data_IF_190206667236
#
_entry.id   IF_190206667236
#
_cell.length_a   1.000
_cell.length_b   1.000
_cell.length_c   1.000
_cell.angle_alpha   90.00
_cell.angle_beta   90.00
_cell.angle_gamma   90.00
#
_symmetry.space_group_name_H-M   'P 1'
#
loop_
_entity.id
_entity.type
_entity.pdbx_description
1 polymer ?
#
# COMPACT_ATOMS: atom_id res chain seq x y z
N UNK A 1 -3.07 36.24 -16.63
CA UNK A 1 -3.94 36.46 -15.37
C UNK A 1 -4.87 35.51 -15.07
N UNK A 2 -6.01 35.57 -15.40
CA UNK A 2 -6.52 34.29 -14.64
C UNK A 2 -6.46 32.92 -14.67
N UNK A 3 -5.72 32.87 -15.86
CA UNK A 3 -5.79 31.23 -16.51
C UNK A 3 -3.77 30.51 -15.36
N UNK A 4 -3.00 31.80 -15.58
CA UNK A 4 -2.19 31.89 -14.12
C UNK A 4 -2.40 31.78 -12.84
N UNK A 5 -3.54 32.36 -12.27
CA UNK A 5 -4.20 32.14 -10.94
C UNK A 5 -4.67 30.95 -10.88
N UNK A 6 -5.70 30.41 -12.18
CA UNK A 6 -5.93 28.93 -11.63
C UNK A 6 -4.81 27.92 -11.80
N UNK A 7 -3.80 27.85 -12.18
CA UNK A 7 -2.79 26.76 -12.41
C UNK A 7 -1.70 27.01 -11.01
N UNK A 8 -1.58 28.19 -10.63
CA UNK A 8 -1.02 28.05 -8.86
C UNK A 8 -1.98 27.80 -8.06
N UNK A 9 -3.39 28.35 -8.00
CA UNK A 9 -4.50 27.26 -6.88
C UNK A 9 -4.52 25.59 -7.48
N UNK A 10 -4.45 25.17 -8.17
CA UNK A 10 -4.29 23.56 -8.91
C UNK A 10 -2.69 23.14 -8.33
N UNK A 11 -1.70 23.90 -8.62
CA UNK A 11 -0.71 23.47 -8.23
C UNK A 11 -0.64 23.22 -6.37
N UNK A 12 -1.09 24.69 -5.85
CA UNK A 12 -0.83 24.27 -4.18
C UNK A 12 -2.08 23.49 -3.81
N UNK A 13 -3.11 23.20 -4.84
CA UNK A 13 -3.95 21.56 -3.93
C UNK A 13 -3.44 20.56 -4.16
N UNK A 14 -2.77 20.51 -5.68
CA UNK A 14 -1.87 19.04 -5.45
C UNK A 14 -0.95 18.80 -4.33
N UNK A 15 -0.20 19.84 -4.38
CA UNK A 15 0.76 19.57 -3.48
C UNK A 15 0.47 19.45 -1.94
N UNK A 16 -0.66 20.12 -1.40
CA UNK A 16 -1.51 20.06 -0.26
C UNK A 16 -2.13 18.53 -0.22
N UNK A 17 -2.62 17.92 -1.50
CA UNK A 17 -3.11 16.88 -1.39
C UNK A 17 -1.82 15.17 -1.38
N UNK A 18 -0.58 16.12 -1.78
CA UNK A 18 0.34 15.01 -1.87
C UNK A 18 1.29 14.94 -0.34
N UNK A 19 1.23 16.09 0.17
CA UNK A 19 1.30 16.05 1.74
C UNK A 19 0.66 15.40 2.78
N UNK A 20 -0.57 15.79 2.31
CA UNK A 20 -1.52 14.91 3.00
C UNK A 20 -1.33 13.25 3.20
N UNK A 21 -0.84 12.15 1.95
CA UNK A 21 -0.63 11.10 1.48
C UNK A 21 0.76 11.04 1.55
N UNK A 22 1.74 11.82 2.24
CA UNK A 22 2.84 11.56 3.03
C UNK A 22 3.03 11.92 4.30
N UNK A 23 1.45 11.93 4.72
CA UNK A 23 1.73 11.75 6.69
C UNK A 23 1.99 10.17 7.01
N UNK A 24 2.52 9.83 7.96
CA UNK A 24 2.75 9.07 9.22
C UNK A 24 1.56 8.22 9.29
N UNK A 25 -0.16 8.83 9.27
CA UNK A 25 -0.88 7.98 9.01
C UNK A 25 -1.30 7.22 7.96
N UNK A 26 -1.29 8.48 6.71
CA UNK A 26 -1.63 7.29 5.56
C UNK A 26 -0.69 6.23 5.18
N UNK A 27 0.53 5.97 5.39
CA UNK A 27 1.58 4.89 5.30
C UNK A 27 1.00 3.68 6.35
N UNK A 28 0.40 4.04 7.39
CA UNK A 28 -0.13 3.14 8.35
C UNK A 28 -1.68 2.46 7.58
N UNK A 29 -2.35 3.52 7.60
CA UNK A 29 -3.57 2.84 6.71
C UNK A 29 -3.29 2.30 5.60
N UNK A 30 -2.28 2.54 4.82
CA UNK A 30 -2.01 1.45 3.51
C UNK A 30 -1.17 0.28 3.61
N UNK A 31 -0.18 0.49 4.76
CA UNK A 31 0.06 -0.71 5.39
C UNK A 31 -0.64 -1.63 6.11
N UNK A 32 -1.91 -0.96 6.90
CA UNK A 32 -3.14 -2.25 6.87
C UNK A 32 -3.63 -2.78 5.59
N UNK A 33 -3.90 -1.89 5.07
CA UNK A 33 -5.27 -2.18 3.97
C UNK A 33 -4.16 -3.40 3.34
N UNK A 34 -2.36 -3.01 2.80
CA UNK A 34 -1.95 -4.51 2.83
C UNK A 34 -1.84 -5.62 3.38
N UNK A 35 -1.87 -5.68 4.82
CA UNK A 35 -1.65 -6.81 5.54
C UNK A 35 -3.19 -7.39 5.23
N UNK A 36 -4.00 -6.66 4.83
CA UNK A 36 -5.74 -7.37 4.80
C UNK A 36 -5.86 -7.90 3.81
N UNK A 37 -5.37 -6.95 2.37
CA UNK A 37 -5.14 -8.21 1.15
C UNK A 37 -4.33 -9.69 1.15
N UNK A 38 -3.20 -9.38 1.40
CA UNK A 38 -2.25 -10.46 1.68
C UNK A 38 -2.92 -11.44 2.44
N UNK A 39 -3.50 -11.15 3.66
CA UNK A 39 -4.81 -11.99 4.65
C UNK A 39 -5.37 -12.52 3.52
N UNK A 40 -6.63 -11.91 2.66
CA UNK A 40 -7.19 -12.67 1.53
C UNK A 40 -6.75 -13.43 0.53
N UNK A 41 -5.52 -13.18 0.63
CA UNK A 41 -4.66 -13.62 -0.96
C UNK A 41 -3.88 -15.47 0.02
N UNK A 42 -4.12 -14.85 1.48
CA UNK A 42 -3.40 -16.25 1.93
C UNK A 42 -4.78 -17.60 1.98
N UNK A 43 -5.30 -16.90 2.51
CA UNK A 43 -6.77 -18.10 2.23
C UNK A 43 -6.96 -18.45 1.07
N UNK A 44 -7.08 -17.94 0.22
CA UNK A 44 -7.85 -18.31 -1.55
C UNK A 44 -6.47 -19.18 -1.96
N UNK A 45 -5.00 -19.37 -1.73
CA UNK A 45 -4.41 -20.01 -2.58
C UNK A 45 -3.54 -20.79 -1.58
N UNK A 46 -4.35 -21.69 -0.34
CA UNK A 46 -3.53 -22.11 0.71
C UNK A 46 -2.31 -23.17 0.20
N UNK A 47 -2.45 -23.68 -0.76
CA UNK A 47 -1.30 -25.39 -1.01
C UNK A 47 0.08 -24.32 -2.12
N UNK A 48 0.22 -23.05 -2.34
CA UNK A 48 1.08 -22.70 -2.92
C UNK A 48 2.24 -22.19 -2.36
N UNK A 49 3.67 -23.04 -1.73
CA UNK A 49 4.57 -22.80 -0.86
C UNK A 49 5.00 -21.67 -0.85
N UNK A 50 5.81 -21.14 -2.45
CA UNK A 50 6.14 -19.92 -3.10
C UNK A 50 5.49 -18.72 -2.67
N UNK A 51 4.37 -18.82 -3.02
CA UNK A 51 3.19 -17.61 -3.03
C UNK A 51 2.88 -17.70 -1.28
N UNK A 52 2.78 -18.66 -0.57
CA UNK A 52 2.66 -18.14 0.83
C UNK A 52 3.83 -17.78 1.34
N UNK A 53 5.12 -18.07 1.21
CA UNK A 53 6.39 -17.34 1.20
C UNK A 53 6.63 -15.81 1.33
N UNK A 54 5.97 -15.46 -0.38
CA UNK A 54 5.96 -13.93 -0.61
C UNK A 54 5.02 -13.52 0.21
N UNK A 55 3.60 -13.96 0.48
CA UNK A 55 2.22 -13.02 1.26
C UNK A 55 3.08 -12.44 2.84
N UNK A 56 3.81 -14.01 3.03
CA UNK A 56 4.14 -13.56 4.75
C UNK A 56 5.23 -12.94 4.57
N UNK A 57 5.98 -12.60 3.90
CA UNK A 57 7.49 -11.92 3.70
C UNK A 57 6.43 -9.92 3.94
N UNK A 58 5.73 -9.70 2.79
CA UNK A 58 4.60 -8.88 2.86
C UNK A 58 3.65 -8.54 4.05
N UNK A 59 3.08 -9.05 4.74
CA UNK A 59 3.01 -9.10 5.85
C UNK A 59 3.96 -8.78 6.86
N UNK A 60 5.16 -8.84 7.02
CA UNK A 60 6.10 -9.33 7.70
C UNK A 60 6.89 -7.38 7.67
N UNK A 61 6.91 -6.91 6.09
CA UNK A 61 7.19 -5.59 5.67
C UNK A 61 6.26 -4.85 6.45
N UNK A 62 4.85 -5.26 6.31
CA UNK A 62 4.23 -3.62 6.21
C UNK A 62 4.20 -4.03 7.50
N UNK A 63 4.27 -4.57 9.10
CA UNK A 63 4.34 -4.85 9.85
C UNK A 63 5.49 -3.92 10.39
N UNK A 64 6.02 -4.29 9.73
CA UNK A 64 7.66 -3.04 9.76
C UNK A 64 7.68 -1.37 9.81
N UNK A 65 7.06 -1.19 8.43
CA UNK A 65 6.54 -0.63 8.19
C UNK A 65 5.22 0.74 9.16
N UNK A 66 4.04 -0.26 9.41
CA UNK A 66 3.56 0.30 10.88
C UNK A 66 4.34 0.52 12.18
N UNK A 67 5.36 -0.03 12.21
CA UNK A 67 6.32 -0.14 13.61
C UNK A 67 7.07 1.19 13.49
N UNK A 68 7.43 1.59 11.97
CA UNK A 68 8.53 2.67 11.73
C UNK A 68 7.48 4.05 11.54
N UNK A 69 6.83 3.76 11.23
CA UNK A 69 5.85 4.75 10.76
C UNK A 69 5.18 5.68 12.28
N UNK A 70 5.05 4.71 12.72
CA UNK A 70 4.75 5.49 14.52
C UNK A 70 5.92 5.88 15.23
N UNK A 71 7.10 6.01 14.77
CA UNK A 71 8.04 6.87 15.14
C UNK A 71 8.47 7.70 15.20
N UNK A 72 9.14 8.53 15.67
CA UNK A 72 9.78 10.22 15.27
C UNK A 72 10.31 10.36 13.79
N UNK A 73 11.18 9.09 13.52
CA UNK A 73 12.35 8.80 13.32
C UNK A 73 11.53 9.03 11.61
N UNK A 74 10.61 8.34 11.62
CA UNK A 74 9.79 8.12 10.13
C UNK A 74 9.62 9.57 9.44
N UNK A 75 9.28 10.82 10.41
CA UNK A 75 8.72 11.99 10.23
C UNK A 75 10.38 12.95 9.79
N UNK A 76 11.56 12.29 10.11
CA UNK A 76 12.91 12.46 9.50
C UNK A 76 12.93 12.57 8.13
N UNK A 77 11.84 11.45 7.77
CA UNK A 77 12.17 10.80 6.33
C UNK A 77 12.18 12.10 5.17
N UNK A 78 12.71 13.03 4.34
CA UNK A 78 12.62 13.48 3.14
C UNK A 78 11.22 13.06 2.55
N UNK A 79 10.68 13.96 1.92
CA UNK A 79 9.33 13.54 1.39
C UNK A 79 9.71 12.84 -0.12
N UNK A 80 10.54 13.28 -0.63
CA UNK A 80 11.34 12.24 -1.72
C UNK A 80 11.18 11.04 -1.30
N UNK A 81 11.52 10.52 -0.08
CA UNK A 81 11.69 9.25 0.31
C UNK A 81 10.38 8.38 0.62
N UNK A 82 9.86 9.40 1.60
CA UNK A 82 8.54 8.54 1.59
C UNK A 82 7.96 8.99 0.38
N UNK A 83 7.54 9.42 -0.63
CA UNK A 83 6.75 9.43 -2.11
C UNK A 83 7.43 8.18 -2.72
N UNK A 84 8.94 7.60 -2.60
CA UNK A 84 9.41 6.58 -3.10
C UNK A 84 8.54 5.06 -2.34
N UNK A 85 8.59 5.31 -0.80
CA UNK A 85 8.15 3.98 -0.20
C UNK A 85 6.79 3.93 -0.84
N UNK A 86 6.09 5.00 -0.85
CA UNK A 86 4.48 4.93 -1.32
C UNK A 86 4.29 4.46 -2.43
N UNK A 87 4.72 5.09 -3.10
CA UNK A 87 4.99 3.89 -5.01
C UNK A 87 5.33 3.02 -5.11
N UNK A 88 6.21 1.96 -4.10
CA UNK A 88 6.73 0.84 -4.02
C UNK A 88 5.04 0.50 -3.30
N UNK A 89 4.26 0.66 -2.51
CA UNK A 89 3.30 -0.08 -1.46
C UNK A 89 2.07 0.16 -2.68
N UNK A 90 1.98 1.17 -3.25
CA UNK A 90 1.00 1.40 -4.38
C UNK A 90 0.86 0.08 -5.39
N UNK A 91 2.34 -0.27 -5.69
CA UNK A 91 2.63 -0.92 -6.92
C UNK A 91 2.56 -2.35 -6.05
N UNK A 92 2.87 -3.09 -5.21
CA UNK A 92 2.66 -3.95 -4.14
C UNK A 92 1.07 -4.15 -3.93
N UNK A 93 -0.06 -3.29 -3.48
CA UNK A 93 -1.17 -3.38 -3.44
C UNK A 93 -1.81 -3.87 -4.74
N UNK A 94 -1.45 -3.28 -6.03
CA UNK A 94 -2.02 -3.65 -7.00
C UNK A 94 -1.56 -5.35 -7.38
N UNK A 95 -0.58 -5.75 -7.28
CA UNK A 95 -0.37 -7.05 -7.68
C UNK A 95 -0.76 -7.71 -6.61
N UNK A 96 -1.36 -7.55 -5.65
CA UNK A 96 -2.20 -8.15 -4.17
C UNK A 96 -3.73 -8.48 -5.13
N UNK A 97 -3.76 -6.94 -5.56
CA UNK A 97 -5.26 -6.74 -6.06
C UNK A 97 -5.45 -7.93 -7.13
N UNK A 98 -4.45 -8.36 -8.33
CA UNK A 98 -4.47 -8.37 -9.35
C UNK A 98 -4.59 -10.23 -9.20
N UNK A 99 -3.36 -10.52 -8.25
CA UNK A 99 -3.80 -11.64 -7.68
C UNK A 99 -5.40 -12.54 -7.00
N UNK A 100 -5.97 -11.40 -6.32
CA UNK A 100 -7.27 -12.21 -5.25
C UNK A 100 -8.07 -11.83 -6.59
N UNK A 101 -8.40 -11.29 -7.98
CA UNK A 101 -9.03 -11.00 -8.65
C UNK A 101 -9.04 -12.19 -9.50
N UNK A 102 -7.69 -13.05 -10.02
CA UNK A 102 -7.40 -14.66 -10.45
C UNK A 102 -7.58 -15.47 -9.60
N UNK A 103 -8.25 -15.32 -8.70
CA UNK A 103 -8.53 -16.24 -7.67
C UNK A 103 -9.51 -17.43 -8.42
N UNK A 104 -8.91 -18.85 -8.48
CA UNK A 104 -9.99 -19.99 -8.83
C UNK A 104 -10.94 -19.61 -8.05
N UNK A 105 -11.93 -19.65 -8.88
CA UNK A 105 -13.42 -19.92 -8.18
C UNK A 105 -13.41 -21.02 -7.02
N UNK A 106 -14.01 -20.87 -6.10
CA UNK A 106 -14.17 -22.01 -4.47
C UNK A 106 -14.70 -23.34 -5.70
N UNK A 107 -14.46 -24.25 -6.22
CA UNK A 107 -14.87 -24.98 -6.72
C UNK A 107 -15.45 -25.97 -5.63
N UNK A 108 -16.91 -25.72 -5.18
CA UNK A 108 -17.27 -26.66 -4.40
C UNK A 108 -17.15 -28.15 -4.99
N UNK A 109 -15.76 -28.39 -4.27
CA UNK A 109 -15.83 -30.11 -4.53
C UNK A 109 -17.11 -30.73 -3.18
N UNK A 110 -17.99 -30.86 -4.51
CA UNK A 110 -19.36 -31.77 -3.32
C UNK A 110 -18.69 -32.91 -4.12
N UNK A 111 -17.67 -34.09 -3.91
CA UNK A 111 -17.61 -35.11 -3.96
C UNK A 111 -18.53 -36.19 -3.10
#
# INVERSE_FOLDING_TARGET
>A
MRHDLRRTLDALRERRQLERELTAESFRDLARELRELAGLCRALWPRQHAFQERIKRIMDEMEQLDRLAATPQFRRLSSQKRLEIRKSLLHSRNQLMETVQNAPAPTTTLQ
#
